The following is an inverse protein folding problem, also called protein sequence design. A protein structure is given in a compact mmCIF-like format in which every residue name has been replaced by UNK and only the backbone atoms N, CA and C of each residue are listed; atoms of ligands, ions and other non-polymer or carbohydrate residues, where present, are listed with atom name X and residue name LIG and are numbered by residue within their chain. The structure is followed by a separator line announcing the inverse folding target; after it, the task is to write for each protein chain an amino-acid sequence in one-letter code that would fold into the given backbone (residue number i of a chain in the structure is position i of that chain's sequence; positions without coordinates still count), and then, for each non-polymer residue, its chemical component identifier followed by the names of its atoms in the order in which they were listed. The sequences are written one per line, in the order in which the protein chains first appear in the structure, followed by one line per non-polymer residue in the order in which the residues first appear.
data_IF_783156149719
#
_entry.id   IF_783156149719
#
_cell.length_a   1.000
_cell.length_b   1.000
_cell.length_c   1.000
_cell.angle_alpha   90.00
_cell.angle_beta   90.00
_cell.angle_gamma   90.00
#
_symmetry.space_group_name_H-M   'P 1'
#
loop_
_entity.id
_entity.type
_entity.pdbx_description
1 polymer ?
#
# COMPACT_ATOMS: atom_id res chain seq x y z
N UNK A 1 -25.88 -13.66 13.86
CA UNK A 1 -25.07 -14.34 14.08
C UNK A 1 -23.78 -14.31 12.83
N UNK A 2 -22.45 -13.25 13.22
CA UNK A 2 -21.97 -12.60 11.95
C UNK A 2 -21.09 -13.50 11.56
N UNK A 3 -21.03 -13.53 9.79
CA UNK A 3 -20.10 -14.47 9.46
C UNK A 3 -18.94 -15.03 9.87
N UNK A 4 -18.32 -16.39 10.30
CA UNK A 4 -17.27 -17.02 10.67
C UNK A 4 -16.33 -16.87 9.47
N UNK A 5 -15.84 -15.72 9.31
CA UNK A 5 -14.56 -15.19 8.61
C UNK A 5 -13.64 -16.02 9.43
N UNK A 6 -12.35 -17.07 8.93
CA UNK A 6 -11.26 -17.10 9.34
C UNK A 6 -10.11 -16.17 8.95
N UNK A 7 -9.43 -16.10 10.42
CA UNK A 7 -8.24 -14.69 11.32
C UNK A 7 -7.50 -15.05 11.77
N UNK A 8 -6.05 -14.45 11.74
CA UNK A 8 -4.97 -15.27 12.54
C UNK A 8 -4.66 -13.47 13.37
N UNK A 9 -4.48 -13.62 15.19
CA UNK A 9 -4.07 -12.50 15.32
C UNK A 9 -3.15 -12.84 16.32
N UNK A 10 -2.05 -12.02 17.00
CA UNK A 10 -1.19 -12.32 17.73
C UNK A 10 -1.24 -11.54 18.76
N UNK A 11 -2.50 -10.83 19.26
CA UNK A 11 -2.75 -9.70 20.34
C UNK A 11 -2.77 -8.33 19.90
N UNK A 12 -2.46 -8.08 18.74
CA UNK A 12 -1.76 -6.30 18.85
C UNK A 12 -2.24 -6.07 16.87
N UNK A 13 -2.52 -7.21 16.29
CA UNK A 13 -2.70 -7.07 14.69
C UNK A 13 -3.50 -8.37 14.50
N UNK A 14 -4.87 -8.17 13.23
CA UNK A 14 -5.34 -9.22 13.17
C UNK A 14 -5.27 -9.47 11.12
N UNK A 15 -4.82 -10.56 10.97
CA UNK A 15 -4.49 -10.72 10.01
C UNK A 15 -5.36 -11.59 8.66
N UNK A 16 -6.68 -10.96 8.19
CA UNK A 16 -7.82 -11.31 7.32
C UNK A 16 -7.25 -11.36 6.20
N UNK A 17 -8.17 -12.50 5.48
CA UNK A 17 -8.20 -12.54 3.55
C UNK A 17 -9.06 -11.45 3.30
N UNK A 18 -8.78 -10.38 2.72
CA UNK A 18 -9.65 -9.43 2.08
C UNK A 18 -9.52 -8.68 0.75
N UNK A 19 -9.72 -8.64 0.04
CA UNK A 19 -9.88 -7.72 -1.03
C UNK A 19 -9.93 -6.12 -1.19
N UNK A 20 -10.16 -5.51 0.07
CA UNK A 20 -10.49 -4.18 0.47
C UNK A 20 -8.87 -3.47 0.70
N UNK A 21 -9.21 -1.78 -0.05
CA UNK A 21 -7.89 -1.58 0.13
C UNK A 21 -7.66 -0.69 1.77
N UNK A 22 -8.98 -0.44 2.26
CA UNK A 22 -8.91 0.26 3.59
C UNK A 22 -9.44 -0.70 5.16
N UNK A 23 -8.30 -0.99 5.51
CA UNK A 23 -8.49 -1.69 6.90
C UNK A 23 -9.05 -1.15 7.73
N UNK A 24 -9.56 -1.81 9.10
CA UNK A 24 -9.74 -0.96 10.15
C UNK A 24 -8.54 -0.86 10.79
N UNK A 25 -8.26 -0.25 12.14
CA UNK A 25 -6.91 -0.05 12.53
C UNK A 25 -6.91 -1.38 13.69
N UNK A 26 -5.56 -1.96 13.73
CA UNK A 26 -4.93 -3.21 14.05
C UNK A 26 -5.58 -3.96 13.02
N UNK A 27 -6.06 -3.97 11.60
CA UNK A 27 -6.09 -5.20 11.04
C UNK A 27 -4.95 -5.13 9.61
N UNK A 28 -4.66 -5.82 9.04
CA UNK A 28 -4.12 -6.05 7.98
C UNK A 28 -4.73 -7.12 7.09
N UNK A 29 -5.05 -6.86 6.07
CA UNK A 29 -5.54 -7.36 5.20
C UNK A 29 -4.80 -8.29 4.17
N UNK A 30 -4.62 -9.31 3.74
CA UNK A 30 -3.61 -10.11 2.82
C UNK A 30 -4.55 -10.66 1.77
N UNK A 31 -3.76 -11.33 0.67
CA UNK A 31 -4.43 -12.10 -0.73
C UNK A 31 -3.46 -13.19 -0.77
N UNK A 32 -3.72 -14.16 -1.51
CA UNK A 32 -2.64 -15.30 -1.88
C UNK A 32 -2.83 -14.78 -3.52
N UNK A 33 -1.51 -15.17 -3.65
CA UNK A 33 -0.90 -15.05 -5.85
C UNK A 33 -0.29 -16.72 -5.83
N UNK A 34 -0.92 -17.19 -7.17
CA UNK A 34 0.08 -18.12 -7.95
C UNK A 34 1.31 -17.27 -8.85
N UNK A 35 1.70 -16.02 -9.14
CA UNK A 35 2.39 -15.46 -9.54
C UNK A 35 2.62 -14.15 -9.07
N UNK A 36 3.74 -13.76 -9.84
CA UNK A 36 4.46 -12.69 -9.10
C UNK A 36 3.62 -11.92 -10.16
N UNK A 37 3.51 -11.92 -11.77
CA UNK A 37 2.85 -11.02 -12.42
C UNK A 37 1.55 -10.84 -12.48
N UNK A 38 0.62 -11.71 -12.03
CA UNK A 38 -0.48 -11.19 -11.27
C UNK A 38 -0.35 -10.26 -10.34
N UNK A 39 0.46 -9.91 -9.72
CA UNK A 39 0.64 -9.07 -8.31
C UNK A 39 0.76 -7.17 -9.45
N UNK A 40 1.66 -7.75 -10.09
CA UNK A 40 2.16 -6.54 -10.67
C UNK A 40 0.87 -5.68 -11.72
N UNK A 41 0.84 -6.53 -12.21
CA UNK A 41 -0.86 -6.49 -13.48
C UNK A 41 -1.78 -5.91 -12.16
N UNK A 42 -2.25 -6.53 -10.77
CA UNK A 42 -3.15 -5.85 -10.04
C UNK A 42 -2.59 -4.47 -9.36
N UNK A 43 -1.22 -4.36 -9.04
CA UNK A 43 -0.18 -2.89 -8.90
C UNK A 43 -0.89 -1.72 -9.88
N UNK A 44 -0.69 -2.32 -11.00
CA UNK A 44 -1.20 -1.28 -11.88
C UNK A 44 -2.30 -0.68 -12.05
N UNK A 45 -3.32 -1.85 -11.88
CA UNK A 45 -4.46 -1.59 -11.85
C UNK A 45 -4.88 -0.30 -10.90
N UNK A 46 -4.08 -0.65 -9.47
CA UNK A 46 -4.48 -0.12 -8.35
C UNK A 46 -4.36 1.46 -8.15
N UNK A 47 -2.88 1.54 -9.24
CA UNK A 47 -2.15 2.51 -9.07
C UNK A 47 -2.30 3.72 -8.38
N UNK A 48 -3.57 4.30 -9.33
CA UNK A 48 -4.42 5.62 -8.25
C UNK A 48 -4.86 5.68 -7.05
N UNK A 49 -5.15 4.20 -6.33
CA UNK A 49 -5.61 4.03 -5.20
C UNK A 49 -4.42 3.48 -3.91
N UNK A 50 -3.00 3.46 -4.42
CA UNK A 50 -1.97 2.97 -3.70
C UNK A 50 -0.66 4.43 -3.66
N UNK A 51 -0.87 4.81 -2.18
CA UNK A 51 0.18 5.55 -2.01
C UNK A 51 1.82 5.15 -1.99
N UNK A 52 2.16 3.60 -1.74
CA UNK A 52 3.21 2.75 -1.69
C UNK A 52 3.21 2.07 -1.48
N UNK A 53 4.55 1.12 -2.16
CA UNK A 53 4.35 -0.24 -2.61
C UNK A 53 5.68 -0.62 -1.73
N UNK A 54 5.76 -1.77 -0.98
CA UNK A 54 7.01 -2.38 -0.23
C UNK A 54 7.24 -3.87 -0.49
N UNK A 55 8.43 -3.26 -1.02
CA UNK A 55 8.85 -4.84 -1.45
C UNK A 55 10.40 -5.41 -0.80
N UNK A 56 10.97 -6.51 -1.35
CA UNK A 56 12.21 -6.44 -1.51
C UNK A 56 12.61 -5.89 -2.75
N UNK A 57 14.20 -5.68 -2.99
CA UNK A 57 14.78 -4.99 -3.97
C UNK A 57 14.66 -5.87 -5.33
N UNK A 58 14.58 -5.01 -6.29
CA UNK A 58 14.39 -5.66 -7.67
C UNK A 58 13.27 -6.44 -7.78
N UNK A 59 11.91 -6.57 -7.02
CA UNK A 59 11.20 -7.62 -7.11
C UNK A 59 9.92 -6.91 -8.11
N UNK A 60 9.74 -5.55 -7.48
CA UNK A 60 8.60 -4.50 -7.64
C UNK A 60 9.04 -3.24 -7.84
N UNK A 61 9.00 -2.96 -9.77
CA UNK A 61 10.01 -1.86 -9.81
C UNK A 61 9.15 -0.29 -9.30
N UNK A 62 9.95 0.44 -9.11
CA UNK A 62 9.47 1.69 -8.40
C UNK A 62 9.15 1.26 -6.53
N UNK A 63 9.25 0.06 -5.87
CA UNK A 63 8.76 0.16 -4.70
C UNK A 63 10.36 0.54 -3.76
N UNK A 64 9.66 0.79 -2.63
CA UNK A 64 10.00 1.29 -1.57
C UNK A 64 10.65 -0.07 -0.55
N UNK A 65 12.04 -0.03 -0.17
CA UNK A 65 12.22 -1.30 0.47
C UNK A 65 12.02 -1.09 1.15
N UNK A 66 12.23 -2.83 2.23
CA UNK A 66 11.75 -2.87 4.05
C UNK A 66 12.31 -2.37 4.58
N UNK A 67 11.50 -1.81 5.69
CA UNK A 67 11.53 -0.50 7.02
C UNK A 67 12.06 0.69 6.19
N UNK A 68 12.05 0.71 4.65
CA UNK A 68 11.94 2.66 4.26
C UNK A 68 10.99 3.46 4.30
N UNK A 69 9.70 2.97 4.45
CA UNK A 69 8.38 2.75 4.23
C UNK A 69 8.05 4.38 5.01
N UNK A 70 8.41 4.45 5.94
CA UNK A 70 8.24 5.77 7.05
C UNK A 70 9.57 6.12 7.31
N UNK A 71 10.03 6.47 5.73
CA UNK A 71 11.44 7.33 6.10
C UNK A 71 11.42 8.16 4.20
N UNK A 72 10.17 8.85 4.23
CA UNK A 72 9.92 9.94 2.99
C UNK A 72 11.33 10.67 2.98
N UNK A 73 11.65 10.75 1.38
CA UNK A 73 12.69 11.95 1.11
C UNK A 73 12.03 13.30 0.93
N UNK A 74 12.75 13.90 0.65
CA UNK A 74 12.44 15.39 0.14
C UNK A 74 11.49 15.69 -0.90
N UNK A 75 11.36 14.62 -1.62
CA UNK A 75 11.17 14.51 -3.16
C UNK A 75 10.14 13.24 -3.14
N UNK A 76 9.74 13.14 -1.95
CA UNK A 76 8.58 11.59 -2.22
C UNK A 76 7.11 11.85 -1.72
N UNK A 77 6.82 12.81 -2.52
CA UNK A 77 5.87 13.46 -2.68
C UNK A 77 4.62 12.64 -2.53
N UNK A 78 3.62 12.66 -1.82
CA UNK A 78 2.43 12.18 -2.03
C UNK A 78 1.67 11.84 -3.94
N UNK A 79 1.23 10.97 -4.42
CA UNK A 79 0.47 11.16 -5.66
C UNK A 79 0.99 11.80 -6.78
N UNK A 80 2.39 11.55 -6.65
CA UNK A 80 3.66 12.58 -7.09
C UNK A 80 3.26 13.99 -8.06
N UNK A 81 2.53 14.44 -6.84
CA UNK A 81 2.23 16.18 -6.61
C UNK A 81 3.51 16.82 -6.31
N UNK A 82 3.86 17.52 -6.59
CA UNK A 82 5.07 18.40 -6.71
C UNK A 82 4.48 19.84 -5.95
N UNK A 83 4.47 19.32 -4.34
CA UNK A 83 3.91 19.91 -3.26
C UNK A 83 3.99 21.80 -3.37
N UNK A 84 5.22 21.98 -3.87
CA UNK A 84 5.45 23.58 -3.59
C UNK A 84 4.81 23.73 -5.39
N UNK A 85 4.99 23.26 -6.16
CA UNK A 85 4.23 23.85 -6.84
C UNK A 85 2.76 23.91 -7.09
N UNK A 86 2.11 22.91 -6.37
CA UNK A 86 0.62 23.51 -5.39
C UNK A 86 0.24 24.44 -4.76
N UNK A 87 1.26 24.80 -3.66
CA UNK A 87 1.27 25.83 -2.93
C UNK A 87 1.67 26.83 -3.63
N UNK A 88 2.36 27.32 -4.83
CA UNK A 88 2.45 28.33 -5.44
C UNK A 88 1.45 28.67 -6.42
N UNK A 89 0.63 27.78 -6.76
CA UNK A 89 -0.62 27.66 -7.29
C UNK A 89 -1.81 28.64 -7.01
N UNK A 90 -1.78 28.41 -5.56
CA UNK A 90 -2.98 28.66 -4.84
C UNK A 90 -2.50 30.45 -4.01
N UNK A 91 -1.36 30.75 -4.48
CA UNK A 91 -1.26 31.84 -4.48
C UNK A 91 -2.22 33.37 -5.80
N UNK A 92 -2.72 33.00 -6.99
CA UNK A 92 -2.98 33.99 -8.02
C UNK A 92 -4.87 33.48 -7.93
#
# INVERSE_FOLDING_TARGET
MMNKIPFWENGFAILKEDIGMASPISVIYFEHYSSLETVKERLAMDKENIQCVVAKDGIIDGSVVFGAAQQPQLWDYADNMDTMKFLLELGN
#
